data_IF_152974962818
#
_entry.id   IF_152974962818
#
_cell.length_a   1.000
_cell.length_b   1.000
_cell.length_c   1.000
_cell.angle_alpha   90.00
_cell.angle_beta   90.00
_cell.angle_gamma   90.00
#
_symmetry.space_group_name_H-M   'P 1'
#
loop_
_entity.id
_entity.type
_entity.pdbx_description
1 polymer ?
#
# COMPACT_ATOMS: atom_id res chain seq x y z
N UNK A 1 24.85 -27.17 -16.84
CA UNK A 1 24.58 -27.55 -15.61
C UNK A 1 23.73 -26.41 -14.86
N UNK A 2 22.57 -26.14 -14.65
CA UNK A 2 22.06 -25.15 -13.23
C UNK A 2 21.96 -25.69 -12.10
N UNK A 3 21.93 -25.12 -11.26
CA UNK A 3 21.86 -25.68 -10.07
C UNK A 3 20.87 -25.09 -9.32
N UNK A 4 19.76 -26.02 -8.41
CA UNK A 4 18.66 -25.90 -8.37
C UNK A 4 18.38 -25.01 -7.30
N UNK A 5 17.72 -23.78 -7.24
CA UNK A 5 17.18 -22.78 -6.17
C UNK A 5 16.01 -23.17 -5.06
N UNK A 6 17.24 -23.97 -4.11
CA UNK A 6 16.67 -24.48 -3.14
C UNK A 6 15.53 -23.12 -2.06
N UNK A 7 14.53 -23.17 -2.21
CA UNK A 7 13.37 -21.94 -1.88
C UNK A 7 13.21 -22.74 0.18
N UNK A 8 14.12 -22.44 1.02
CA UNK A 8 13.64 -22.59 2.24
C UNK A 8 12.42 -22.03 2.54
N UNK A 9 11.44 -23.46 2.63
CA UNK A 9 10.52 -23.20 3.34
C UNK A 9 10.78 -23.06 4.69
N UNK A 10 10.10 -22.45 5.68
CA UNK A 10 10.57 -21.84 7.33
C UNK A 10 8.96 -21.22 7.80
N UNK A 11 8.55 -22.82 8.69
CA UNK A 11 7.40 -22.51 9.38
C UNK A 11 8.78 -22.12 10.74
N UNK A 12 7.88 -20.78 11.43
CA UNK A 12 7.98 -20.96 12.56
C UNK A 12 7.89 -19.59 13.18
N UNK A 13 7.26 -18.75 13.69
CA UNK A 13 6.93 -17.58 14.53
C UNK A 13 8.15 -17.08 14.94
N UNK A 14 8.97 -16.54 13.90
CA UNK A 14 10.19 -15.44 14.54
C UNK A 14 9.01 -14.22 13.42
N UNK A 15 9.38 -13.24 14.86
CA UNK A 15 9.03 -12.11 15.05
C UNK A 15 10.70 -11.51 13.67
N UNK A 16 10.53 -11.55 12.65
CA UNK A 16 11.31 -10.83 11.89
C UNK A 16 12.00 -9.45 12.20
N UNK A 17 12.85 -8.44 12.66
CA UNK A 17 13.80 -7.47 12.92
C UNK A 17 13.00 -6.66 11.95
N UNK A 18 12.25 -5.72 12.26
CA UNK A 18 11.62 -4.85 11.22
C UNK A 18 12.48 -3.89 10.62
N UNK A 19 13.23 -3.88 9.40
CA UNK A 19 14.53 -3.07 8.91
C UNK A 19 14.08 -1.66 8.74
N UNK A 20 15.06 -0.68 8.90
CA UNK A 20 15.02 0.75 9.18
C UNK A 20 13.91 1.01 7.85
N UNK A 21 14.14 1.05 6.66
CA UNK A 21 12.94 0.74 5.87
C UNK A 21 11.50 0.58 5.99
N UNK A 22 11.29 -0.28 6.76
CA UNK A 22 10.11 -0.82 7.16
C UNK A 22 9.13 -0.16 7.92
N UNK A 23 10.46 0.66 9.19
CA UNK A 23 9.94 1.42 10.14
C UNK A 23 9.25 2.64 9.82
N UNK A 24 10.55 3.12 8.86
CA UNK A 24 9.76 5.24 8.23
C UNK A 24 8.38 4.44 7.35
N UNK A 25 8.32 3.55 6.68
CA UNK A 25 7.11 3.11 6.14
C UNK A 25 5.83 3.32 6.88
N UNK A 26 6.05 2.19 7.99
CA UNK A 26 5.06 2.03 8.89
C UNK A 26 4.92 3.41 9.29
N UNK A 27 5.36 4.26 9.88
CA UNK A 27 5.15 5.91 10.21
C UNK A 27 5.00 6.64 9.25
N UNK A 28 4.61 6.75 7.89
CA UNK A 28 4.37 7.26 6.53
C UNK A 28 2.74 7.22 6.77
N UNK A 29 2.65 5.28 6.93
CA UNK A 29 1.31 4.94 6.74
C UNK A 29 0.77 5.65 7.77
N UNK A 30 1.29 5.16 9.02
CA UNK A 30 0.28 5.73 10.55
C UNK A 30 -0.12 7.84 10.58
N UNK A 31 0.98 8.01 10.21
CA UNK A 31 0.77 9.60 9.68
C UNK A 31 -0.08 10.08 8.22
N UNK A 32 -0.73 9.30 7.19
CA UNK A 32 -1.36 9.83 6.13
C UNK A 32 -2.55 8.98 6.94
N UNK A 33 -2.74 7.66 7.30
CA UNK A 33 -4.49 7.44 8.02
C UNK A 33 -4.95 8.52 9.28
N UNK A 34 -3.53 9.07 9.84
CA UNK A 34 -4.06 9.65 10.84
C UNK A 34 -4.93 11.15 10.29
N UNK A 35 -4.42 11.69 9.29
CA UNK A 35 -4.39 13.10 8.75
C UNK A 35 -5.76 12.45 7.32
N UNK A 36 -6.17 11.18 7.82
CA UNK A 36 -7.00 10.65 6.99
C UNK A 36 -8.70 10.64 7.91
N UNK A 37 -8.44 10.33 9.08
CA UNK A 37 -9.18 10.06 10.05
C UNK A 37 -9.83 11.45 10.49
N UNK A 38 -8.81 12.64 10.58
CA UNK A 38 -9.17 13.57 11.13
C UNK A 38 -9.19 14.59 10.16
N UNK A 39 -9.46 14.10 8.97
CA UNK A 39 -10.34 14.82 7.92
C UNK A 39 -11.78 15.04 7.66
N UNK A 40 -12.45 15.76 8.25
CA UNK A 40 -13.95 15.11 8.02
C UNK A 40 -14.48 15.54 6.28
N UNK A 41 -13.78 16.11 5.52
CA UNK A 41 -13.88 16.05 4.08
C UNK A 41 -13.36 14.85 3.34
N UNK A 42 -12.39 14.51 3.86
CA UNK A 42 -12.00 13.27 2.85
C UNK A 42 -12.52 11.81 3.51
N UNK A 43 -13.36 11.90 4.46
CA UNK A 43 -13.82 10.57 5.27
C UNK A 43 -15.52 10.71 4.15
N UNK A 44 -15.93 12.28 4.50
CA UNK A 44 -17.17 11.81 3.77
C UNK A 44 -17.36 12.07 2.95
N UNK A 45 -16.27 12.06 1.59
CA UNK A 45 -16.08 12.11 0.27
C UNK A 45 -16.13 10.06 0.13
N UNK A 46 -15.16 9.46 1.30
CA UNK A 46 -15.02 8.09 1.33
C UNK A 46 -16.33 7.45 1.30
N UNK A 47 -16.76 7.71 2.60
CA UNK A 47 -18.25 7.05 3.11
C UNK A 47 -19.47 7.45 2.71
N UNK A 48 -19.65 9.03 2.23
CA UNK A 48 -20.55 9.10 1.32
C UNK A 48 -20.91 9.05 -0.04
N UNK A 49 -19.96 9.39 -0.85
CA UNK A 49 -19.33 9.28 -2.15
C UNK A 49 -18.91 8.09 -2.60
N UNK A 50 -18.45 7.38 -2.07
CA UNK A 50 -17.85 6.18 -2.61
C UNK A 50 -18.28 4.75 -1.86
N UNK A 51 -19.27 5.23 -0.86
CA UNK A 51 -20.06 4.50 0.06
C UNK A 51 -19.35 3.39 0.38
N UNK A 52 -18.09 3.58 1.08
CA UNK A 52 -17.34 2.72 1.91
C UNK A 52 -17.61 2.50 3.41
N UNK A 53 -17.37 1.46 4.00
CA UNK A 53 -17.34 1.62 5.80
C UNK A 53 -16.29 2.11 6.09
N UNK A 54 -16.16 2.86 7.19
CA UNK A 54 -15.30 3.40 7.89
C UNK A 54 -14.09 2.33 8.60
N UNK A 55 -14.82 1.38 8.61
CA UNK A 55 -14.20 0.24 9.25
C UNK A 55 -12.96 -0.81 8.27
N UNK A 56 -13.49 -0.57 7.06
CA UNK A 56 -12.63 -1.28 6.25
C UNK A 56 -11.52 -0.58 5.38
N UNK A 57 -11.96 1.15 5.79
CA UNK A 57 -11.23 2.20 5.10
C UNK A 57 -9.84 2.17 6.42
N UNK A 58 -10.42 2.03 7.64
CA UNK A 58 -9.39 1.79 8.69
C UNK A 58 -8.56 0.72 8.86
N UNK A 59 -9.18 -0.82 8.36
CA UNK A 59 -8.29 -1.78 8.18
C UNK A 59 -7.47 -1.70 6.89
N UNK A 60 -7.65 -1.24 6.09
CA UNK A 60 -6.59 -1.18 4.28
C UNK A 60 -5.39 0.44 4.61
N UNK A 61 -5.76 0.70 5.84
CA UNK A 61 -4.81 2.28 6.14
C UNK A 61 -5.24 3.53 5.16
N UNK A 62 -6.29 3.27 4.80
CA UNK A 62 -6.42 4.55 3.46
C UNK A 62 -5.96 5.73 4.17
N UNK A 63 -5.07 6.50 3.82
CA UNK A 63 -4.86 7.96 3.98
C UNK A 63 -4.89 8.86 2.99
N UNK A 64 -4.61 10.40 3.86
CA UNK A 64 -4.53 11.53 3.15
C UNK A 64 -3.64 12.39 2.89
N UNK A 65 -3.55 12.70 2.13
CA UNK A 65 -1.77 13.86 1.72
C UNK A 65 -2.28 15.31 2.73
N UNK A 66 -1.43 15.80 3.17
CA UNK A 66 -1.69 17.67 3.75
C UNK A 66 -0.43 18.13 3.12
N UNK A 67 0.65 17.37 2.79
CA UNK A 67 1.68 18.62 2.35
C UNK A 67 3.03 18.73 3.94
N UNK A 68 2.71 17.68 4.69
CA UNK A 68 3.52 18.01 5.55
C UNK A 68 4.39 16.90 6.25
N UNK A 69 4.53 15.83 5.89
CA UNK A 69 4.87 14.58 5.66
C UNK A 69 6.56 14.58 6.26
N UNK A 70 7.24 15.10 5.60
CA UNK A 70 8.83 15.03 5.53
C UNK A 70 8.90 15.94 7.07
N UNK A 71 8.33 16.81 7.37
CA UNK A 71 8.05 17.92 8.60
C UNK A 71 8.08 16.67 9.84
N UNK A 72 6.94 16.23 9.73
CA UNK A 72 6.73 15.06 10.47
C UNK A 72 7.55 13.53 10.91
N UNK A 73 8.11 13.31 9.99
CA UNK A 73 9.82 12.58 9.93
C UNK A 73 11.07 12.38 10.65
N UNK A 74 11.14 14.17 10.15
CA UNK A 74 12.09 15.32 10.76
C UNK A 74 11.57 15.58 12.48
N UNK A 75 10.57 15.65 12.98
CA UNK A 75 10.33 15.71 14.01
C UNK A 75 10.42 14.44 14.88
N UNK A 76 9.80 13.45 14.00
CA UNK A 76 9.60 11.66 14.36
C UNK A 76 11.81 10.98 14.76
N UNK A 77 12.58 12.32 14.46
CA UNK A 77 14.26 11.82 14.24
C UNK A 77 14.44 10.98 13.12
N UNK A 78 13.65 10.68 11.92
CA UNK A 78 14.37 10.62 10.71
C UNK A 78 15.47 11.49 9.61
N UNK A 79 16.43 10.87 9.72
CA UNK A 79 17.61 11.26 8.77
C UNK A 79 17.13 11.89 7.81
N UNK A 80 17.66 12.90 7.24
CA UNK A 80 16.88 13.34 5.51
C UNK A 80 17.34 12.16 4.46
N UNK A 81 18.30 11.23 4.56
CA UNK A 81 18.78 10.25 3.77
C UNK A 81 17.50 9.21 3.78
N UNK A 82 17.75 8.86 5.26
CA UNK A 82 16.22 7.86 5.59
C UNK A 82 14.97 8.30 4.32
N UNK A 83 14.39 9.91 5.04
CA UNK A 83 13.57 10.09 3.84
C UNK A 83 13.42 9.93 2.77
N UNK A 84 14.63 10.63 2.00
CA UNK A 84 14.54 10.52 0.30
C UNK A 84 14.70 9.26 -0.13
N UNK A 85 15.61 8.23 0.41
CA UNK A 85 15.43 6.44 0.32
C UNK A 85 14.18 5.91 0.16
N UNK A 86 12.78 6.87 0.76
CA UNK A 86 11.87 5.87 0.60
C UNK A 86 10.98 6.00 -1.12
N UNK A 87 11.72 7.57 -1.42
CA UNK A 87 11.13 7.82 -2.73
C UNK A 87 9.97 8.93 -2.17
N UNK A 88 9.00 8.89 -0.51
CA UNK A 88 7.99 9.47 -0.74
C UNK A 88 8.38 11.03 -0.33
N UNK A 89 9.72 11.56 -0.28
CA UNK A 89 10.05 12.70 0.23
C UNK A 89 11.28 12.92 -0.89
N UNK A 90 11.20 14.14 -1.80
CA UNK A 90 11.79 14.82 -2.72
C UNK A 90 13.02 16.06 -2.03
N UNK A 91 14.04 16.30 -3.13
CA UNK A 91 14.42 17.49 -2.80
C UNK A 91 15.02 17.98 -4.87
N UNK A 92 13.72 18.65 -4.70
CA UNK A 92 13.91 19.54 -6.10
C UNK A 92 14.26 20.92 -5.73
N UNK A 93 15.40 21.34 -6.95
CA UNK A 93 15.57 23.35 -7.04
C UNK A 93 15.99 23.48 -5.47
N UNK A 94 16.87 22.38 -4.59
CA UNK A 94 17.72 23.15 -3.51
C UNK A 94 16.50 22.75 -2.37
N UNK A 95 14.78 22.49 -2.31
CA UNK A 95 13.91 22.31 -1.95
C UNK A 95 13.51 20.90 -1.27
N UNK A 96 13.47 20.67 -0.07
CA UNK A 96 12.67 19.08 0.21
C UNK A 96 11.63 19.66 0.42
N UNK A 97 10.56 18.83 0.13
CA UNK A 97 9.23 18.34 0.25
C UNK A 97 8.04 16.97 -0.20
N UNK A 98 7.53 16.46 0.33
CA UNK A 98 6.48 15.43 0.11
C UNK A 98 6.70 15.42 -1.57
N UNK A 99 6.52 14.08 -1.85
CA UNK A 99 6.46 13.59 -3.52
C UNK A 99 5.03 13.72 -3.67
N UNK A 100 4.19 13.54 -2.64
CA UNK A 100 2.84 13.32 -3.27
C UNK A 100 1.94 15.15 -3.10
N UNK A 101 1.56 15.22 -3.44
CA UNK A 101 0.92 16.65 -3.78
C UNK A 101 -0.25 16.29 -2.80
N UNK A 102 -0.31 17.54 -1.71
CA UNK A 102 -1.70 18.03 -0.92
C UNK A 102 -2.79 17.85 -1.67
N UNK A 103 -4.01 16.99 -0.82
CA UNK A 103 -5.33 16.86 -1.03
C UNK A 103 -5.29 15.13 -1.71
N UNK A 104 -4.21 14.19 -1.97
CA UNK A 104 -4.40 13.05 -2.55
C UNK A 104 -5.02 11.99 -1.58
N UNK A 105 -5.72 11.07 -1.75
CA UNK A 105 -6.11 9.70 -0.97
C UNK A 105 -4.92 9.05 -1.02
N UNK A 106 -4.39 8.36 -0.13
CA UNK A 106 -3.12 7.58 -0.48
C UNK A 106 -3.83 5.86 0.03
N UNK A 107 -3.64 5.06 -0.93
CA UNK A 107 -3.24 3.39 -0.97
C UNK A 107 -1.81 2.82 -0.65
N UNK A 108 -1.91 2.13 0.59
CA UNK A 108 -0.86 2.06 0.80
C UNK A 108 -0.69 0.58 0.73
N UNK A 109 0.28 -0.36 -0.41
CA UNK A 109 0.66 -1.40 -0.51
C UNK A 109 1.24 -2.46 0.60
N UNK A 110 0.92 -3.27 0.71
CA UNK A 110 2.01 -4.54 1.63
C UNK A 110 2.18 -5.62 0.62
N UNK A 111 3.71 -5.99 1.18
CA UNK A 111 4.01 -7.41 0.51
C UNK A 111 3.56 -8.56 1.25
N UNK A 112 3.27 -9.71 0.73
CA UNK A 112 3.17 -10.68 1.18
C UNK A 112 3.44 -11.46 3.03
N UNK A 113 4.08 -10.51 3.26
CA UNK A 113 4.97 -10.52 4.66
C UNK A 113 4.64 -9.39 5.16
N UNK A 114 3.56 -8.79 4.94
CA UNK A 114 2.68 -7.58 5.32
C UNK A 114 3.28 -5.92 5.59
N UNK A 115 4.72 -5.75 5.15
CA UNK A 115 5.29 -4.47 5.32
C UNK A 115 5.01 -3.85 4.46
N UNK A 116 4.67 -2.21 4.54
CA UNK A 116 4.22 -1.70 3.34
C UNK A 116 5.54 -1.72 2.44
N UNK A 117 5.16 -2.14 1.37
CA UNK A 117 6.38 -2.07 -0.01
C UNK A 117 6.03 -0.81 -0.84
N UNK A 118 4.88 -0.20 -1.04
CA UNK A 118 4.09 1.06 -2.67
C UNK A 118 3.58 1.74 -1.64
N UNK A 119 3.07 3.01 -2.61
CA UNK A 119 2.06 3.76 -2.58
C UNK A 119 0.84 4.08 -3.69
N UNK A 120 -0.17 3.53 -4.19
CA UNK A 120 -0.75 4.56 -4.77
C UNK A 120 -1.67 5.82 -4.89
N UNK A 121 -2.22 6.64 -5.51
CA UNK A 121 -2.75 7.44 -5.09
C UNK A 121 -4.31 7.86 -5.89
N UNK A 122 -5.25 8.40 -5.58
CA UNK A 122 -6.33 8.84 -6.11
C UNK A 122 -6.75 11.16 -5.96
N UNK A 123 -6.66 11.12 -6.64
CA UNK A 123 -7.46 12.33 -6.81
C UNK A 123 -9.33 12.77 -7.08
N UNK A 124 -9.63 13.11 -6.06
CA UNK A 124 -10.86 13.62 -6.17
C UNK A 124 -11.02 13.76 -7.37
N UNK A 125 -10.16 14.99 -7.49
CA UNK A 125 -10.37 16.58 -8.59
C UNK A 125 -10.09 15.55 -9.68
N UNK A 126 -9.45 15.07 -9.74
CA UNK A 126 -8.68 13.99 -11.47
C UNK A 126 -7.43 15.31 -11.61
N UNK A 127 -6.86 15.94 -11.36
CA UNK A 127 -5.72 16.67 -11.29
C UNK A 127 -4.55 15.97 -11.50
N UNK A 128 -4.35 14.63 -10.43
CA UNK A 128 -2.87 13.74 -10.39
C UNK A 128 -3.69 12.74 -10.81
N UNK A 129 -2.87 12.12 -11.77
CA UNK A 129 -2.70 10.56 -11.49
C UNK A 129 -1.58 9.89 -12.50
N UNK A 130 -0.38 10.24 -11.10
CA UNK A 130 0.86 9.03 -11.08
C UNK A 130 0.57 8.34 -9.83
N UNK A 131 1.75 7.72 -9.76
CA UNK A 131 2.23 6.65 -8.53
C UNK A 131 3.95 7.12 -8.24
N UNK A 132 4.36 6.15 -6.80
CA UNK A 132 5.15 6.42 -6.38
C UNK A 132 6.32 5.74 -7.61
N UNK A 133 7.61 6.11 -8.00
CA UNK A 133 8.23 5.48 -8.94
C UNK A 133 8.92 3.88 -8.54
N UNK A 134 8.69 3.05 -9.20
CA UNK A 134 9.18 1.52 -8.98
C UNK A 134 10.25 1.49 -8.37
N UNK A 135 11.45 2.35 -8.61
CA UNK A 135 12.88 1.91 -8.24
C UNK A 135 12.49 2.11 -6.67
N UNK A 136 11.61 3.15 -5.67
CA UNK A 136 11.69 3.06 -4.67
C UNK A 136 10.04 2.17 -3.73
N UNK A 137 9.99 0.97 -5.06
CA UNK A 137 8.86 -0.17 -4.66
C UNK A 137 9.76 -1.50 -4.09
N UNK A 138 9.29 -2.32 -2.60
CA UNK A 138 9.95 -3.02 -2.17
C UNK A 138 9.67 -4.02 -3.29
N UNK A 139 10.85 -5.27 -3.50
CA UNK A 139 10.61 -6.27 -3.87
C UNK A 139 9.84 -7.21 -3.50
N UNK A 140 8.82 -7.86 -4.15
CA UNK A 140 7.76 -8.51 -3.70
C UNK A 140 6.58 -7.55 -3.46
N UNK A 141 6.12 -6.34 -3.85
CA UNK A 141 5.13 -5.85 -3.38
C UNK A 141 4.46 -5.43 -5.14
N UNK A 142 3.84 -6.25 -5.58
CA UNK A 142 3.40 -6.53 -6.93
C UNK A 142 2.02 -5.68 -6.92
N UNK A 143 1.04 -6.60 -6.30
CA UNK A 143 -0.41 -6.23 -6.21
C UNK A 143 -1.04 -5.27 -4.53
N UNK A 144 -2.03 -4.54 -5.24
CA UNK A 144 -2.30 -4.32 -4.05
C UNK A 144 -3.49 -5.12 -3.03
N UNK A 145 -3.47 -5.34 -2.19
CA UNK A 145 -3.65 -6.32 -0.72
C UNK A 145 -3.17 -7.50 -1.22
N UNK A 146 -2.07 -7.62 -1.48
CA UNK A 146 -1.16 -9.10 -2.12
C UNK A 146 -1.31 -10.17 -0.12
N UNK A 147 -1.08 -9.26 0.79
CA UNK A 147 -1.41 -10.70 2.17
C UNK A 147 -2.73 -11.69 2.01
N UNK A 148 -3.62 -11.11 1.45
CA UNK A 148 -4.51 -11.98 0.60
C UNK A 148 -4.45 -13.00 0.11
N UNK A 149 -3.10 -13.18 -0.34
CA UNK A 149 -2.71 -14.72 -1.26
C UNK A 149 -2.38 -15.93 -0.08
N UNK A 150 -2.49 -15.61 0.96
CA UNK A 150 -1.46 -16.41 2.08
C UNK A 150 -3.17 -17.03 2.83
N UNK A 151 -4.43 -16.31 2.97
CA UNK A 151 -5.11 -16.54 3.95
C UNK A 151 -6.66 -16.78 2.66
N UNK A 152 -6.51 -17.16 1.46
CA UNK A 152 -7.74 -17.20 0.84
C UNK A 152 -7.57 -18.09 -0.49
N UNK A 153 -8.29 -19.09 -0.57
CA UNK A 153 -8.15 -20.18 -1.36
C UNK A 153 -8.28 -20.25 -2.74
N UNK A 154 -9.62 -19.11 -2.95
CA UNK A 154 -10.63 -17.86 -4.23
C UNK A 154 -9.98 -16.61 -4.06
N UNK A 155 -9.38 -16.44 -5.61
CA UNK A 155 -9.13 -15.01 -5.39
C UNK A 155 -9.90 -14.28 -6.86
N UNK A 156 -10.00 -13.49 -6.45
CA UNK A 156 -11.08 -12.22 -7.45
C UNK A 156 -9.58 -10.96 -8.00
N UNK A 157 -9.51 -10.78 -9.37
CA UNK A 157 -9.07 -10.05 -9.52
C UNK A 157 -9.73 -8.60 -10.27
N UNK A 158 -9.55 -7.66 -9.43
CA UNK A 158 -10.44 -6.06 -9.80
C UNK A 158 -9.21 -5.39 -10.44
N UNK A 159 -9.96 -4.15 -11.12
CA UNK A 159 -9.26 -3.04 -11.71
C UNK A 159 -8.53 -1.72 -10.33
N UNK A 160 -9.29 -1.51 -9.98
CA UNK A 160 -9.13 -0.59 -8.79
C UNK A 160 -9.28 -1.46 -7.80
N UNK A 161 -8.22 -0.22 -6.52
CA UNK A 161 -8.56 -0.21 -5.24
C UNK A 161 -9.79 0.53 -4.53
N UNK A 162 -10.40 0.64 -5.30
CA UNK A 162 -11.67 0.80 -4.57
C UNK A 162 -12.73 -0.28 -4.83
N UNK A 163 -12.27 -1.03 -6.04
CA UNK A 163 -13.24 -2.43 -6.30
C UNK A 163 -12.92 -3.16 -4.97
N UNK A 164 -11.74 -3.46 -4.98
CA UNK A 164 -11.21 -4.15 -3.90
C UNK A 164 -11.87 -3.65 -2.70
N UNK A 165 -11.76 -2.77 -2.19
CA UNK A 165 -12.58 -2.41 -1.31
C UNK A 165 -13.73 -2.91 -0.80
N UNK A 166 -14.79 -2.57 -1.76
CA UNK A 166 -16.32 -2.89 -1.93
C UNK A 166 -16.31 -4.17 -1.84
N UNK A 167 -15.83 -5.39 -2.46
CA UNK A 167 -15.83 -6.63 -2.30
C UNK A 167 -14.76 -7.31 -1.11
N UNK A 168 -14.37 -6.27 -0.01
CA UNK A 168 -13.99 -6.23 1.13
C UNK A 168 -14.93 -6.42 1.89
N UNK A 169 -15.98 -5.27 1.94
CA UNK A 169 -17.46 -5.12 2.35
C UNK A 169 -18.39 -6.27 1.98
N UNK A 170 -18.18 -6.82 0.71
CA UNK A 170 -19.26 -7.40 0.46
C UNK A 170 -19.17 -8.69 0.81
N UNK A 171 -17.97 -9.27 1.14
CA UNK A 171 -17.26 -10.74 2.19
C UNK A 171 -17.89 -10.36 3.17
N UNK A 172 -17.34 -9.27 4.18
CA UNK A 172 -17.76 -9.00 5.32
C UNK A 172 -19.56 -9.12 6.14
N UNK A 173 -20.27 -8.57 4.99
CA UNK A 173 -21.81 -8.57 4.99
C UNK A 173 -22.08 -10.18 4.87
N UNK A 174 -21.42 -11.23 4.50
CA UNK A 174 -22.07 -12.53 3.96
C UNK A 174 -21.06 -13.46 5.08
N UNK A 175 -20.60 -13.04 6.33
CA UNK A 175 -20.23 -13.82 7.02
C UNK A 175 -18.80 -14.66 6.97
N UNK A 176 -18.74 -14.42 5.38
CA UNK A 176 -17.49 -15.24 4.37
C UNK A 176 -16.10 -14.38 4.48
N UNK A 177 -15.14 -14.97 4.91
CA UNK A 177 -13.67 -14.62 5.28
C UNK A 177 -13.48 -14.68 3.73
N UNK A 178 -13.76 -13.95 2.98
CA UNK A 178 -13.42 -13.81 1.37
C UNK A 178 -12.33 -12.60 1.29
N UNK A 179 -10.99 -12.56 0.79
CA UNK A 179 -10.31 -11.64 0.70
C UNK A 179 -9.72 -11.89 -0.74
N UNK A 180 -9.57 -10.29 -1.03
CA UNK A 180 -9.37 -9.86 -2.84
C UNK A 180 -7.85 -9.16 -2.94
N UNK A 181 -7.75 -9.41 -4.38
CA UNK A 181 -6.52 -8.67 -5.00
C UNK A 181 -6.36 -7.58 -5.90
N UNK A 182 -5.80 -6.58 -6.56
CA UNK A 182 -5.67 -6.22 -7.57
C UNK A 182 -4.77 -6.48 -8.48
N UNK A 183 -5.33 -6.46 -10.26
CA UNK A 183 -3.86 -6.77 -10.72
C UNK A 183 -4.00 -5.55 -11.80
N UNK A 184 -3.26 -4.64 -11.88
CA UNK A 184 -2.99 -3.20 -13.08
C UNK A 184 -2.57 -4.32 -14.30
N UNK A 185 -2.53 -4.20 -14.86
CA UNK A 185 -2.23 -4.74 -16.57
C UNK A 185 -0.49 -5.15 -16.12
N UNK A 186 -0.68 -6.48 -16.04
CA UNK A 186 0.63 -7.27 -17.00
C UNK A 186 0.73 -8.39 -17.03
N UNK A 187 0.34 -8.91 -18.39
CA UNK A 187 -0.01 -10.39 -19.05
C UNK A 187 1.48 -10.77 -18.94
N UNK A 188 2.52 -10.69 -17.97
CA UNK A 188 3.90 -11.41 -17.99
C UNK A 188 3.77 -12.14 -16.31
N UNK A 189 2.39 -11.76 -15.60
CA UNK A 189 2.53 -12.64 -14.27
C UNK A 189 1.70 -14.04 -14.17
N UNK A 190 0.52 -14.45 -15.19
CA UNK A 190 -0.04 -15.60 -15.33
C UNK A 190 1.14 -16.74 -16.00
N UNK A 191 2.04 -16.15 -16.50
CA UNK A 191 3.16 -16.92 -17.15
C UNK A 191 4.60 -17.22 -15.99
N UNK A 192 4.32 -16.79 -14.64
CA UNK A 192 5.24 -16.87 -14.03
C UNK A 192 4.72 -18.01 -12.82
N UNK A 193 3.13 -17.46 -12.54
CA UNK A 193 2.72 -18.52 -11.35
C UNK A 193 2.54 -19.94 -12.28
N UNK A 194 2.10 -20.54 -13.66
CA UNK A 194 2.27 -21.42 -14.27
C UNK A 194 3.53 -22.39 -13.94
N UNK A 195 4.49 -21.51 -13.87
CA UNK A 195 5.72 -22.02 -13.93
C UNK A 195 6.27 -22.88 -12.88
N UNK A 196 5.72 -22.43 -11.58
CA UNK A 196 5.71 -22.79 -10.66
C UNK A 196 4.49 -24.41 -10.29
N UNK A 197 3.21 -24.79 -11.19
CA UNK A 197 2.02 -25.44 -10.87
C UNK A 197 2.94 -27.03 -11.94
N UNK A 198 4.23 -26.97 -12.35
CA UNK A 198 4.41 -27.78 -13.11
C UNK A 198 5.72 -28.51 -12.10
#
# INVERSE_FOLDING_TARGET
MCSPFRAKVRDDHILIPQSAETKIRDCIVNYYHEKFLNNPQALKYQTQTRCHNIETLKYLKIGFTDGCMHQYLTAKGYSLDEQLNTGLVVKKDGKIRDYFHKGLYIYPHKTLDGDYGHFTIKDSNKKYSYQLPNEYKNDGCVFYNMPVLKKSDEIFIVEGENDVTSLIEAGQKKGDCYQWANIQKTNRLLAQLDKKGQ
#
